data_IF_355315888866
#
_entry.id   IF_355315888866
#
_cell.length_a   1.000
_cell.length_b   1.000
_cell.length_c   1.000
_cell.angle_alpha   90.00
_cell.angle_beta   90.00
_cell.angle_gamma   90.00
#
_symmetry.space_group_name_H-M   'P 1'
#
loop_
_entity.id
_entity.type
_entity.pdbx_description
1 polymer ?
#
# COMPACT_ATOMS: atom_id res chain seq x y z
N UNK A 1 -11.16 -3.09 13.93
CA UNK A 1 -9.76 -3.81 13.01
C UNK A 1 -9.03 -3.00 13.61
N UNK A 2 -8.26 -3.83 14.56
CA UNK A 2 -6.80 -2.84 14.47
C UNK A 2 -5.69 -3.77 13.76
N UNK A 3 -4.91 -2.41 12.76
CA UNK A 3 -3.55 -3.11 11.99
C UNK A 3 -2.62 -2.48 12.34
N UNK A 4 -2.01 -2.09 13.53
CA UNK A 4 -0.71 -1.75 13.47
C UNK A 4 0.72 -2.19 12.92
N UNK A 5 1.54 -1.44 12.74
CA UNK A 5 3.26 -2.19 12.56
C UNK A 5 3.36 -2.55 13.93
N UNK A 6 4.14 -4.06 13.43
CA UNK A 6 4.96 -4.53 14.58
C UNK A 6 5.87 -3.59 15.34
N UNK A 7 6.25 -3.72 16.63
CA UNK A 7 7.50 -3.10 17.24
C UNK A 7 8.73 -3.50 16.45
N UNK A 8 8.76 -4.31 16.24
CA UNK A 8 9.92 -4.51 15.23
C UNK A 8 10.13 -3.72 13.88
N UNK A 9 8.93 -3.42 13.16
CA UNK A 9 8.60 -2.31 11.95
C UNK A 9 9.46 -1.17 12.22
N UNK A 10 8.34 -0.64 13.68
CA UNK A 10 8.35 0.85 13.68
C UNK A 10 10.16 0.77 14.13
N UNK A 11 10.70 0.06 15.07
CA UNK A 11 12.27 -0.04 15.33
C UNK A 11 12.79 0.18 14.27
N UNK A 12 12.89 -0.71 12.91
CA UNK A 12 13.65 -0.50 11.67
C UNK A 12 13.12 0.81 11.33
N UNK A 13 11.68 1.59 11.19
CA UNK A 13 11.35 2.66 10.45
C UNK A 13 11.91 3.36 10.95
N UNK A 14 12.33 3.58 12.38
CA UNK A 14 13.04 4.45 13.48
C UNK A 14 14.19 4.79 13.25
N UNK A 15 15.07 3.47 13.16
CA UNK A 15 16.70 3.34 12.95
C UNK A 15 17.27 4.01 11.52
N UNK A 16 16.05 4.20 10.47
CA UNK A 16 16.19 5.34 9.16
C UNK A 16 15.60 6.17 8.91
N UNK A 17 15.88 6.84 10.07
CA UNK A 17 15.86 8.24 10.44
C UNK A 17 13.90 8.89 10.32
N UNK A 18 12.97 8.17 10.39
CA UNK A 18 11.44 8.45 10.67
C UNK A 18 11.40 8.81 11.92
N UNK A 19 9.77 9.54 12.40
CA UNK A 19 9.70 9.90 12.93
C UNK A 19 8.59 8.95 14.48
N UNK A 20 9.46 8.37 15.03
CA UNK A 20 8.70 7.37 15.46
C UNK A 20 7.31 7.54 16.24
N UNK A 21 7.02 8.74 16.36
CA UNK A 21 5.77 9.56 16.85
C UNK A 21 4.65 9.70 15.84
N UNK A 22 4.88 9.95 14.79
CA UNK A 22 4.27 10.56 13.86
C UNK A 22 4.43 9.59 12.44
N UNK A 23 5.58 9.37 12.30
CA UNK A 23 5.73 8.24 10.74
C UNK A 23 5.91 6.81 10.69
N UNK A 24 6.30 6.33 11.98
CA UNK A 24 6.06 5.00 12.27
C UNK A 24 4.99 4.36 12.61
N UNK A 25 3.91 4.62 11.71
CA UNK A 25 2.74 3.80 12.00
C UNK A 25 2.46 2.82 10.77
N UNK A 26 1.21 2.69 10.87
CA UNK A 26 0.29 2.31 9.80
C UNK A 26 -0.85 2.85 9.61
N UNK A 27 -0.52 3.41 8.21
CA UNK A 27 -1.45 4.81 8.04
C UNK A 27 -2.10 3.80 6.39
N UNK A 28 -3.90 3.29 6.61
CA UNK A 28 -4.46 3.43 5.97
C UNK A 28 -4.47 3.98 4.94
N UNK A 29 -4.12 3.93 3.33
CA UNK A 29 -3.98 4.83 2.42
C UNK A 29 -4.93 4.67 1.24
N UNK A 30 -5.12 3.10 1.38
CA UNK A 30 -6.19 2.31 0.12
C UNK A 30 -7.52 1.47 1.16
N UNK A 31 -8.47 2.08 0.69
CA UNK A 31 -9.89 1.06 1.22
C UNK A 31 -10.59 0.84 -0.18
N UNK A 32 -10.95 -0.02 -0.62
CA UNK A 32 -11.90 -0.73 -1.79
C UNK A 32 -12.82 -1.87 -1.75
N UNK A 33 -14.16 -1.38 -1.77
CA UNK A 33 -14.65 -3.23 -2.85
C UNK A 33 -14.31 -3.43 -3.50
N UNK A 34 -13.31 -5.07 -3.33
CA UNK A 34 -13.09 -5.96 -4.27
C UNK A 34 -14.04 -6.83 -4.78
N UNK A 35 -15.02 -7.25 -3.71
CA UNK A 35 -15.72 -7.90 -4.03
C UNK A 35 -17.34 -7.99 -3.02
N UNK A 36 -18.48 -9.14 -3.15
CA UNK A 36 -19.34 -8.39 -2.20
C UNK A 36 -18.98 -9.12 -0.79
N UNK A 37 -18.01 -9.59 -0.58
CA UNK A 37 -17.64 -9.94 0.63
C UNK A 37 -16.12 -9.81 1.22
N UNK A 38 -15.53 -8.98 0.69
CA UNK A 38 -14.41 -8.47 0.82
C UNK A 38 -14.24 -6.76 0.56
N UNK A 39 -13.70 -6.20 1.27
CA UNK A 39 -12.70 -4.53 1.07
C UNK A 39 -11.45 -5.30 0.88
N UNK A 40 -10.68 -4.42 0.01
CA UNK A 40 -9.08 -4.56 -0.09
C UNK A 40 -8.52 -3.61 0.26
N UNK A 41 -7.70 -3.70 0.97
CA UNK A 41 -7.08 -2.22 1.74
C UNK A 41 -5.22 -2.73 1.63
N UNK A 42 -4.55 -1.08 2.09
CA UNK A 42 -3.39 -1.07 1.82
C UNK A 42 -2.91 -0.05 2.82
N UNK A 43 -2.31 0.03 3.96
CA UNK A 43 -1.59 1.02 4.51
C UNK A 43 0.60 0.91 4.83
N UNK A 44 0.66 2.02 5.04
CA UNK A 44 2.07 2.42 5.06
C UNK A 44 2.92 1.31 5.53
N UNK A 45 2.00 0.83 6.86
CA UNK A 45 2.74 -0.21 7.58
C UNK A 45 4.55 -0.03 8.20
N UNK A 46 4.38 1.39 8.77
CA UNK A 46 5.70 1.61 9.25
C UNK A 46 6.97 1.92 8.00
N UNK A 47 6.72 2.53 7.02
CA UNK A 47 7.53 2.63 5.63
C UNK A 47 8.09 1.13 5.09
N UNK A 48 6.81 0.40 5.25
CA UNK A 48 6.94 -0.75 4.68
C UNK A 48 5.38 -1.63 4.09
N UNK A 49 4.86 -0.45 2.99
CA UNK A 49 3.49 -0.84 2.82
C UNK A 49 3.15 -2.42 2.81
N UNK A 50 2.05 -2.05 2.91
CA UNK A 50 1.43 -3.88 3.15
C UNK A 50 -0.28 -3.58 2.61
N UNK A 51 -0.53 -4.62 1.82
CA UNK A 51 -2.04 -4.83 1.74
C UNK A 51 -2.48 -6.62 1.99
N UNK A 52 -4.25 -6.13 2.35
CA UNK A 52 -4.89 -7.50 2.72
C UNK A 52 -6.69 -7.19 2.63
N UNK A 53 -6.66 -8.45 2.45
CA UNK A 53 -8.28 -8.27 2.70
C UNK A 53 -8.85 -7.83 4.17
N UNK A 54 -9.98 -7.03 4.37
CA UNK A 54 -10.68 -6.87 5.04
C UNK A 54 -12.53 -8.22 4.90
N UNK A 55 -12.89 -8.80 5.54
CA UNK A 55 -14.32 -9.45 5.41
C UNK A 55 -15.24 -8.83 5.69
N UNK A 56 -15.95 -7.91 4.96
CA UNK A 56 -16.96 -6.91 5.11
C UNK A 56 -18.26 -7.54 6.21
N UNK A 57 -18.48 -8.55 6.17
CA UNK A 57 -19.28 -9.19 7.32
C UNK A 57 -18.97 -8.91 8.69
N UNK A 58 -17.98 -9.43 8.78
CA UNK A 58 -17.62 -9.92 10.04
C UNK A 58 -16.39 -8.76 10.62
N UNK A 59 -16.14 -8.20 9.95
CA UNK A 59 -14.81 -6.97 10.09
C UNK A 59 -14.12 -7.42 10.65
N UNK A 60 -13.19 -8.42 9.92
CA UNK A 60 -11.77 -8.84 10.09
C UNK A 60 -10.50 -8.93 9.34
N UNK A 61 -9.66 -8.96 9.54
CA UNK A 61 -8.72 -9.59 8.58
C UNK A 61 -7.35 -10.32 8.86
N UNK A 62 -6.88 -10.95 8.34
CA UNK A 62 -6.28 -12.14 8.86
C UNK A 62 -4.34 -11.25 8.30
N UNK A 63 -3.79 -10.98 9.79
CA UNK A 63 -2.16 -10.62 9.77
C UNK A 63 -1.35 -11.58 9.18
N UNK A 64 -1.66 -12.49 8.78
CA UNK A 64 -1.41 -13.66 8.76
C UNK A 64 -0.83 -13.56 7.31
N UNK A 65 -1.78 -12.68 6.40
CA UNK A 65 -2.14 -12.93 4.87
C UNK A 65 -1.98 -11.50 4.03
N UNK A 66 -0.41 -11.06 4.46
CA UNK A 66 0.13 -9.85 3.82
C UNK A 66 0.46 -9.77 2.86
N UNK A 67 -0.21 -9.03 1.51
CA UNK A 67 0.64 -8.80 0.10
C UNK A 67 1.63 -7.35 0.36
N UNK A 68 2.27 -7.68 -0.46
CA UNK A 68 3.47 -6.37 -0.53
C UNK A 68 2.73 -5.62 -1.03
N UNK A 69 2.96 -4.15 -0.70
CA UNK A 69 1.85 -2.81 -1.14
C UNK A 69 2.86 -1.86 -1.82
N UNK A 70 4.10 -2.21 -2.30
CA UNK A 70 5.03 -1.56 -2.85
C UNK A 70 3.96 -0.67 -4.17
N UNK A 71 4.28 0.55 -4.62
CA UNK A 71 3.60 0.82 -5.55
C UNK A 71 2.53 0.78 -5.70
N UNK A 72 1.47 -0.03 -4.55
CA UNK A 72 -0.17 -0.38 -4.46
C UNK A 72 -0.35 1.08 -3.25
N UNK A 73 0.71 1.06 -1.95
CA UNK A 73 0.04 2.85 -1.10
C UNK A 73 2.16 2.89 -1.09
N UNK A 74 1.70 4.58 -0.65
CA UNK A 74 2.95 5.35 -0.22
C UNK A 74 4.00 4.33 0.69
N UNK A 75 4.90 4.75 0.93
CA UNK A 75 6.05 4.34 2.21
C UNK A 75 5.91 5.34 3.41
N UNK A 76 5.34 6.99 2.93
CA UNK A 76 5.58 8.14 3.54
C UNK A 76 3.77 7.73 3.79
N UNK A 77 3.49 8.59 4.98
CA UNK A 77 2.10 8.68 5.12
C UNK A 77 1.28 10.79 4.36
N UNK A 78 2.10 10.97 4.45
CA UNK A 78 1.99 12.82 3.85
C UNK A 78 2.04 12.44 2.66
N UNK A 79 2.71 11.41 1.39
CA UNK A 79 2.79 11.26 0.07
C UNK A 79 1.28 11.53 -0.52
N UNK A 80 1.28 11.82 -2.15
CA UNK A 80 0.10 11.75 -2.54
C UNK A 80 -0.10 10.11 -3.18
N UNK A 81 -1.03 9.91 -2.83
CA UNK A 81 -1.44 8.41 -3.82
C UNK A 81 -3.27 9.18 -4.34
N UNK A 82 -3.22 7.62 -4.98
CA UNK A 82 -4.89 7.15 -6.18
C UNK A 82 -4.81 6.42 -6.33
N UNK A 83 -5.81 5.11 -6.47
CA UNK A 83 -5.86 4.17 -6.49
C UNK A 83 -7.29 3.70 -7.25
N UNK A 84 -7.37 2.68 -7.74
CA UNK A 84 -9.33 2.30 -8.20
C UNK A 84 -9.11 0.45 -8.31
N UNK A 85 -10.05 0.26 -8.14
CA UNK A 85 -10.11 -1.67 -8.43
C UNK A 85 -11.53 -1.60 -9.49
N UNK A 86 -10.84 -2.53 -11.05
CA UNK A 86 -11.49 -2.74 -11.39
C UNK A 86 -11.51 -4.17 -12.14
N UNK A 87 -12.70 -4.64 -12.32
CA UNK A 87 -12.25 -5.90 -12.67
C UNK A 87 -11.48 -6.81 -11.88
N UNK A 88 -11.49 -6.39 -10.76
CA UNK A 88 -10.12 -7.28 -9.86
C UNK A 88 -8.81 -7.12 -9.84
N UNK A 89 -8.64 -6.04 -10.69
CA UNK A 89 -7.44 -5.29 -10.77
C UNK A 89 -7.62 -4.03 -10.45
N UNK A 90 -5.98 -3.81 -9.26
CA UNK A 90 -5.76 -2.26 -9.29
C UNK A 90 -4.89 -1.96 -9.61
N UNK A 91 -5.48 -0.34 -10.09
CA UNK A 91 -4.49 0.13 -10.65
C UNK A 91 -4.43 1.70 -9.43
N UNK A 92 -2.92 2.06 -9.47
CA UNK A 92 -2.77 2.83 -8.49
C UNK A 92 -1.53 3.92 -8.72
N UNK A 93 -1.53 4.94 -8.36
CA UNK A 93 -0.43 6.16 -8.77
C UNK A 93 0.06 6.10 -7.55
N UNK A 94 1.13 6.12 -7.31
CA UNK A 94 1.69 6.40 -5.68
C UNK A 94 3.59 6.84 -6.20
N UNK A 95 4.44 6.37 -5.04
CA UNK A 95 5.59 6.52 -5.41
C UNK A 95 6.18 4.81 -5.04
N UNK A 96 6.86 4.51 -5.78
CA UNK A 96 7.45 3.29 -5.62
C UNK A 96 8.78 2.82 -4.80
N UNK A 97 9.16 4.08 -3.99
CA UNK A 97 10.20 3.92 -3.10
C UNK A 97 10.27 4.49 -1.61
N UNK A 98 11.06 4.07 -0.88
CA UNK A 98 11.38 4.67 0.62
C UNK A 98 11.60 6.05 0.43
N UNK A 99 12.24 6.42 -0.12
CA UNK A 99 12.46 8.56 -0.26
C UNK A 99 11.69 8.76 -0.84
N UNK A 100 10.64 8.53 -1.49
CA UNK A 100 9.17 9.10 -2.10
C UNK A 100 9.81 9.81 -3.06
N UNK A 101 10.86 9.72 -4.48
CA UNK A 101 11.10 10.20 -5.52
C UNK A 101 10.66 9.24 -6.41
N UNK A 102 10.16 8.16 -6.28
CA UNK A 102 9.78 7.45 -7.89
C UNK A 102 8.39 7.25 -8.02
N UNK A 103 8.25 8.25 -9.13
CA UNK A 103 6.71 8.29 -8.95
C UNK A 103 6.19 7.10 -10.20
N UNK A 104 5.04 6.06 -10.02
CA UNK A 104 4.83 5.16 -10.55
C UNK A 104 3.49 5.07 -10.62
N UNK A 105 2.19 4.58 -12.07
CA UNK A 105 1.09 4.20 -12.38
C UNK A 105 1.47 2.71 -12.65
N UNK A 106 0.77 1.72 -12.05
CA UNK A 106 0.84 0.52 -11.57
C UNK A 106 -0.58 0.27 -11.69
N UNK A 107 -0.75 -1.65 -12.35
CA UNK A 107 -1.59 -2.20 -12.27
C UNK A 107 -1.14 -3.69 -11.78
N UNK A 108 -2.03 -3.96 -11.22
CA UNK A 108 -1.55 -5.33 -9.98
C UNK A 108 -3.06 -5.71 -9.75
N UNK A 109 -2.82 -7.32 -9.15
CA UNK A 109 -3.97 -7.98 -8.91
C UNK A 109 -4.40 -8.66 -10.21
N UNK A 110 -5.41 -9.38 -10.03
CA UNK A 110 -5.90 -10.44 -11.02
C UNK A 110 -5.18 -11.44 -11.27
N UNK A 111 -6.62 -12.04 -12.61
CA UNK A 111 -5.92 -13.51 -13.22
C UNK A 111 -5.09 -13.39 -14.22
N UNK A 112 -4.75 -12.30 -14.70
CA UNK A 112 -3.47 -11.86 -15.68
C UNK A 112 -1.81 -11.61 -15.36
N UNK A 113 -1.53 -12.49 -15.82
CA UNK A 113 -0.06 -13.08 -15.29
C UNK A 113 0.79 -11.61 -15.07
N UNK A 114 0.48 -10.59 -15.64
CA UNK A 114 1.98 -9.59 -16.04
C UNK A 114 1.01 -8.18 -15.56
N UNK A 115 1.74 -7.86 -13.99
CA UNK A 115 1.87 -6.78 -13.52
C UNK A 115 2.51 -5.68 -14.79
N UNK A 116 2.01 -4.34 -14.63
CA UNK A 116 2.35 -3.45 -15.50
C UNK A 116 2.70 -2.57 -15.09
N UNK A 117 3.41 -1.57 -15.54
CA UNK A 117 4.15 -0.40 -14.45
C UNK A 117 4.40 0.58 -15.75
N UNK A 118 4.27 2.01 -14.99
CA UNK A 118 4.65 3.20 -15.99
C UNK A 118 6.25 2.85 -16.59
N UNK A 119 6.74 3.52 -17.44
CA UNK A 119 8.52 3.92 -17.48
C UNK A 119 9.04 4.84 -16.38
N UNK A 120 10.11 4.81 -15.91
CA UNK A 120 10.50 5.12 -15.02
C UNK A 120 11.55 6.24 -15.59
N UNK A 121 11.08 7.06 -17.06
CA UNK A 121 11.53 8.11 -17.65
C UNK A 121 11.14 9.54 -17.17
N UNK A 122 11.80 10.50 -16.75
CA UNK A 122 10.87 11.05 -16.36
C UNK A 122 10.28 12.37 -17.28
N UNK A 123 9.75 12.04 -19.19
CA UNK A 123 8.92 12.03 -20.14
C UNK A 123 7.36 11.70 -19.40
N UNK A 124 7.21 10.35 -19.01
CA UNK A 124 6.10 10.20 -18.52
C UNK A 124 5.31 10.89 -16.96
N UNK A 125 6.02 10.64 -15.95
CA UNK A 125 5.65 11.42 -14.67
C UNK A 125 6.73 12.36 -14.34
N UNK A 126 6.45 13.42 -13.96
CA UNK A 126 7.38 14.55 -13.05
C UNK A 126 7.09 14.92 -11.44
#
# INVERSE_FOLDING_TARGET
IEWPAPQDKKKECASKGKNNQTECFNYIRFLQSYNHTHLYTCGTYAYQPKCTYVNADYFTLNTAALEDGRGKCPYDPAKGHTGLIVDKELYSATLFNFLGTDAVILRNLGQQHYSMKSDDLPAWLK
#
